data_IF_072063674544
#
_entry.id   IF_072063674544
#
_cell.length_a   1.000
_cell.length_b   1.000
_cell.length_c   1.000
_cell.angle_alpha   90.00
_cell.angle_beta   90.00
_cell.angle_gamma   90.00
#
_symmetry.space_group_name_H-M   'P 1'
#
loop_
_entity.id
_entity.type
_entity.pdbx_description
1 polymer ?
#
# COMPACT_ATOMS: atom_id res chain seq x y z
N UNK A 1 7.39 5.53 -18.61
CA UNK A 1 7.81 5.38 -16.73
C UNK A 1 7.71 4.34 -16.32
N UNK A 2 8.64 3.82 -15.58
CA UNK A 2 8.36 2.72 -14.58
C UNK A 2 7.92 2.68 -13.48
N UNK A 3 7.24 2.05 -12.68
CA UNK A 3 6.62 1.42 -11.10
C UNK A 3 7.93 1.87 -10.18
N UNK A 4 8.18 2.93 -9.57
CA UNK A 4 9.31 3.42 -8.69
C UNK A 4 9.01 3.45 -7.42
N UNK A 5 9.43 2.79 -6.32
CA UNK A 5 9.84 3.06 -4.78
C UNK A 5 10.99 3.29 -3.93
N UNK A 6 11.07 5.38 -4.01
CA UNK A 6 12.40 5.39 -3.52
C UNK A 6 13.39 5.56 -4.72
N UNK A 7 14.51 4.46 -4.37
CA UNK A 7 15.06 3.94 -5.27
C UNK A 7 15.05 3.17 -5.96
N UNK A 8 13.95 2.31 -5.50
CA UNK A 8 13.85 0.74 -6.02
C UNK A 8 12.65 0.60 -6.98
N UNK A 9 13.22 0.07 -8.66
CA UNK A 9 12.37 0.05 -9.85
C UNK A 9 12.23 -1.01 -9.70
N UNK A 10 10.40 -0.98 -9.91
CA UNK A 10 9.98 -2.50 -10.29
C UNK A 10 10.68 -2.73 -11.40
N UNK A 11 10.78 -4.30 -11.86
CA UNK A 11 11.04 -4.31 -13.27
C UNK A 11 9.56 -4.66 -13.84
N UNK A 12 8.60 -4.92 -13.40
CA UNK A 12 7.08 -5.34 -14.05
C UNK A 12 5.85 -4.39 -13.02
N UNK A 13 5.17 -4.34 -13.97
CA UNK A 13 4.05 -3.06 -12.93
C UNK A 13 3.28 -3.91 -11.77
N UNK A 14 2.60 -3.44 -10.57
CA UNK A 14 1.82 -4.22 -9.99
C UNK A 14 0.59 -4.58 -10.62
N UNK A 15 0.32 -6.14 -10.27
CA UNK A 15 -0.80 -7.09 -10.95
C UNK A 15 -2.45 -6.28 -10.52
N UNK A 16 -1.99 -5.72 -9.63
CA UNK A 16 -3.32 -5.34 -8.44
C UNK A 16 -3.09 -4.20 -7.70
N UNK A 17 -3.62 -3.17 -7.81
CA UNK A 17 -3.68 -1.98 -6.91
C UNK A 17 -4.81 -1.45 -6.24
N UNK A 18 -4.74 -1.61 -4.96
CA UNK A 18 -5.99 -1.67 -4.26
C UNK A 18 -6.11 -0.57 -3.77
N UNK A 19 -6.63 0.98 -4.03
CA UNK A 19 -6.84 1.86 -3.13
C UNK A 19 -7.91 2.18 -1.83
N UNK A 20 -7.78 2.51 -0.66
CA UNK A 20 -9.26 2.05 0.36
C UNK A 20 -9.14 3.69 0.75
N UNK A 21 -10.17 4.94 0.36
CA UNK A 21 -10.50 5.34 1.14
C UNK A 21 -11.76 5.48 2.78
N UNK A 22 -10.84 5.25 3.51
CA UNK A 22 -11.76 5.05 4.84
C UNK A 22 -12.09 6.49 5.46
N UNK A 23 -13.71 6.34 6.08
CA UNK A 23 -13.91 7.54 6.94
C UNK A 23 -13.97 6.94 8.72
N UNK A 24 -14.00 7.13 9.43
CA UNK A 24 -14.13 7.01 10.97
C UNK A 24 -15.77 7.24 11.02
N UNK A 25 -16.39 6.43 10.74
CA UNK A 25 -18.32 6.75 11.02
C UNK A 25 -18.12 5.89 12.32
N UNK A 26 -19.23 6.31 13.10
CA UNK A 26 -20.11 5.37 14.26
C UNK A 26 -21.58 5.57 13.52
N UNK A 27 -22.35 4.61 13.75
CA UNK A 27 -24.05 4.87 13.72
C UNK A 27 -24.15 4.73 14.97
N UNK A 28 -25.54 4.90 15.48
CA UNK A 28 -26.46 4.63 16.20
C UNK A 28 -27.82 3.97 15.55
N UNK A 29 -28.36 2.91 15.90
CA UNK A 29 -29.40 2.20 15.73
C UNK A 29 -30.52 2.81 16.57
N UNK A 30 -31.68 3.51 15.60
CA UNK A 30 -32.73 4.11 16.45
C UNK A 30 -34.29 2.88 16.37
N UNK A 31 -34.81 2.50 16.81
CA UNK A 31 -36.15 1.51 16.90
C UNK A 31 -37.25 1.99 16.36
N UNK A 32 -37.58 1.31 14.77
CA UNK A 32 -38.36 1.88 13.77
C UNK A 32 -37.87 2.76 13.42
N UNK A 33 -36.89 3.37 12.61
CA UNK A 33 -36.30 4.51 12.27
C UNK A 33 -34.74 4.01 11.45
N UNK A 34 -34.19 4.99 10.29
CA UNK A 34 -32.60 4.58 9.89
C UNK A 34 -32.09 4.64 11.00
N UNK A 35 -30.91 4.38 11.27
CA UNK A 35 -29.52 5.00 12.18
C UNK A 35 -29.17 5.92 12.13
N UNK A 36 -28.40 6.75 13.11
CA UNK A 36 -28.38 8.08 13.18
C UNK A 36 -26.59 7.95 12.94
N UNK A 37 -25.61 8.39 12.05
CA UNK A 37 -24.76 8.57 11.19
C UNK A 37 -24.05 9.76 11.92
N UNK A 38 -23.11 9.70 12.56
CA UNK A 38 -22.14 10.22 13.01
C UNK A 38 -20.74 9.91 12.46
N UNK A 39 -19.86 10.89 11.45
CA UNK A 39 -18.22 11.12 10.87
C UNK A 39 -17.66 11.89 11.88
N UNK A 40 -16.47 11.30 11.86
CA UNK A 40 -15.31 11.58 12.95
C UNK A 40 -14.30 12.08 12.18
N UNK A 41 -14.51 12.39 10.25
CA UNK A 41 -13.37 12.26 9.27
C UNK A 41 -13.02 11.46 8.64
N UNK A 42 -11.66 11.67 7.86
CA UNK A 42 -11.28 10.48 7.28
C UNK A 42 -10.07 9.77 7.93
N UNK A 43 -10.40 8.47 7.82
CA UNK A 43 -8.73 7.83 8.07
C UNK A 43 -7.73 8.23 7.47
N UNK A 44 -6.76 7.52 7.75
CA UNK A 44 -5.53 7.01 6.82
C UNK A 44 -6.00 6.14 5.69
N UNK A 45 -5.23 6.75 4.37
CA UNK A 45 -5.48 6.19 3.12
C UNK A 45 -4.71 4.80 2.98
N UNK A 46 -5.30 3.74 2.88
CA UNK A 46 -4.42 2.90 2.38
C UNK A 46 -4.44 2.14 1.41
N UNK A 47 -3.21 2.09 0.57
CA UNK A 47 -2.71 1.04 -0.57
C UNK A 47 -2.35 -0.01 -1.04
N UNK A 48 -2.72 -0.76 -1.34
CA UNK A 48 -2.16 -2.34 -1.34
C UNK A 48 -1.40 -2.73 -2.54
N UNK A 49 -0.35 -2.94 -3.04
CA UNK A 49 0.34 -3.54 -4.33
C UNK A 49 0.59 -4.69 -4.25
N UNK A 50 -0.04 -5.74 -5.19
CA UNK A 50 0.48 -7.04 -5.71
C UNK A 50 0.71 -7.39 -6.56
N UNK A 51 1.58 -8.29 -6.88
CA UNK A 51 2.63 -8.36 -8.07
C UNK A 51 3.61 -9.64 -7.67
N UNK A 52 4.75 -9.59 -9.09
CA UNK A 52 5.69 -10.42 -9.08
C UNK A 52 6.83 -9.83 -8.77
N UNK A 53 7.85 -10.08 -8.60
CA UNK A 53 9.45 -9.77 -8.80
C UNK A 53 10.12 -11.31 -9.20
N UNK A 54 10.65 -10.76 -10.64
CA UNK A 54 11.42 -11.82 -10.93
C UNK A 54 13.40 -11.67 -10.52
N UNK A 55 12.99 -11.05 -9.67
CA UNK A 55 14.64 -10.95 -9.06
C UNK A 55 14.31 -10.43 -7.33
N UNK A 56 15.10 -11.59 -7.10
CA UNK A 56 14.49 -11.71 -5.27
C UNK A 56 15.67 -10.92 -4.29
N UNK A 57 16.66 -10.49 -5.13
CA UNK A 57 17.37 -8.79 -4.57
C UNK A 57 17.02 -7.95 -3.84
N UNK A 58 15.75 -7.57 -4.97
CA UNK A 58 15.04 -6.72 -4.76
C UNK A 58 13.91 -6.50 -3.35
N UNK A 59 13.95 -7.86 -2.88
CA UNK A 59 13.01 -8.50 -1.12
C UNK A 59 13.73 -7.58 -0.03
N UNK A 60 15.11 -7.41 -0.26
CA UNK A 60 15.72 -7.05 0.86
C UNK A 60 15.45 -5.47 0.68
N UNK A 61 16.09 -5.22 -0.54
CA UNK A 61 15.60 -3.70 -0.43
C UNK A 61 14.65 -3.19 -0.30
N UNK A 62 13.33 -4.26 -0.66
CA UNK A 62 11.95 -3.31 -0.24
C UNK A 62 11.65 -4.00 1.56
N UNK A 63 12.43 -4.78 1.51
CA UNK A 63 12.37 -5.01 3.67
C UNK A 63 12.32 -3.67 4.35
N UNK A 64 13.70 -3.53 3.75
CA UNK A 64 14.78 -2.17 4.33
C UNK A 64 13.66 -0.84 4.49
N UNK A 65 12.62 -0.76 2.87
CA UNK A 65 11.76 0.19 3.04
C UNK A 65 10.96 0.56 4.49
N UNK A 66 10.34 -0.80 5.12
CA UNK A 66 9.43 -1.15 5.71
C UNK A 66 9.65 -0.28 6.77
N UNK A 67 8.34 0.30 7.52
CA UNK A 67 7.88 1.47 8.30
C UNK A 67 8.67 2.54 8.15
N UNK A 68 9.59 3.10 7.01
CA UNK A 68 10.18 4.55 6.58
C UNK A 68 8.92 4.64 5.58
N UNK A 69 9.48 6.27 5.20
CA UNK A 69 8.29 7.13 4.45
C UNK A 69 9.33 6.47 2.88
N UNK A 70 8.22 6.48 1.98
CA UNK A 70 9.04 6.50 1.26
C UNK A 70 8.30 7.42 -0.31
N UNK A 71 8.74 7.48 -1.32
CA UNK A 71 8.25 8.08 -2.68
C UNK A 71 8.00 7.76 -3.75
N UNK A 72 6.80 7.59 -3.49
CA UNK A 72 6.09 6.39 -4.72
C UNK A 72 5.66 7.21 -6.20
N UNK A 73 6.24 6.63 -7.24
CA UNK A 73 6.36 7.20 -8.60
C UNK A 73 5.99 6.06 -9.41
N UNK A 74 4.85 6.24 -10.23
CA UNK A 74 4.39 5.45 -11.07
C UNK A 74 3.65 6.17 -12.65
N UNK A 75 3.90 5.18 -13.49
CA UNK A 75 2.87 5.91 -14.79
C UNK A 75 1.62 6.77 -15.17
N UNK A 76 1.29 7.51 -15.04
CA UNK A 76 0.01 7.88 -15.20
C UNK A 76 -1.05 7.87 -14.45
N UNK A 77 -0.66 7.50 -12.90
CA UNK A 77 -1.41 7.55 -11.77
C UNK A 77 -1.34 8.60 -10.56
N UNK A 78 -2.77 8.75 -10.00
CA UNK A 78 -2.49 9.79 -9.01
C UNK A 78 -2.42 9.04 -7.60
N UNK A 79 -1.49 8.14 -8.21
CA UNK A 79 -0.58 6.98 -6.62
C UNK A 79 0.23 8.05 -6.30
N UNK A 80 1.08 9.03 -7.27
CA UNK A 80 2.50 9.78 -6.98
C UNK A 80 2.32 10.76 -5.78
N UNK A 81 3.07 10.43 -4.97
CA UNK A 81 3.81 11.11 -3.43
C UNK A 81 4.19 10.47 -2.50
N UNK A 82 4.49 10.86 -1.27
CA UNK A 82 4.73 10.36 -0.44
C UNK A 82 4.00 9.37 0.71
N UNK A 83 4.44 8.44 0.58
CA UNK A 83 3.73 7.12 1.45
C UNK A 83 4.50 6.52 2.37
N UNK A 84 3.76 6.38 3.36
CA UNK A 84 4.30 5.14 4.32
C UNK A 84 4.33 3.87 3.62
N UNK A 85 5.89 2.95 3.39
CA UNK A 85 5.67 1.50 3.46
C UNK A 85 5.55 0.55 4.80
N UNK A 86 3.87 0.27 5.08
CA UNK A 86 3.55 0.20 6.34
C UNK A 86 3.91 -1.62 6.62
N UNK A 87 3.61 -2.22 5.78
CA UNK A 87 4.01 -3.81 5.44
C UNK A 87 4.83 -4.28 4.31
N UNK A 88 5.02 -5.18 3.75
CA UNK A 88 5.79 -6.07 2.98
C UNK A 88 5.80 -7.54 3.27
N UNK A 89 5.04 -8.69 2.56
CA UNK A 89 4.99 -9.57 2.46
C UNK A 89 5.79 -10.50 0.99
N UNK A 90 6.39 -11.41 1.25
CA UNK A 90 6.42 -11.97 -0.29
C UNK A 90 6.44 -13.94 -0.09
N UNK A 91 6.14 -14.30 -1.15
CA UNK A 91 6.36 -15.67 -0.73
C UNK A 91 7.07 -16.37 -2.69
N UNK A 92 7.72 -17.47 -2.16
CA UNK A 92 8.35 -18.33 -3.44
C UNK A 92 7.22 -19.01 -3.86
N UNK A 93 7.41 -18.43 -5.72
CA UNK A 93 6.31 -19.20 -6.09
C UNK A 93 7.25 -20.34 -6.99
N UNK A 94 6.60 -21.46 -7.07
CA UNK A 94 6.82 -22.69 -6.86
C UNK A 94 7.26 -23.16 -8.15
N UNK A 95 8.45 -23.63 -8.91
CA UNK A 95 8.44 -24.17 -10.18
C UNK A 95 9.62 -23.24 -10.70
N UNK A 96 10.05 -21.60 -10.81
CA UNK A 96 11.35 -20.41 -11.35
C UNK A 96 12.21 -20.11 -9.91
N UNK A 97 13.00 -20.31 -10.25
CA UNK A 97 14.48 -20.12 -9.47
C UNK A 97 14.47 -18.51 -9.52
N UNK A 98 14.11 -17.58 -8.88
CA UNK A 98 13.88 -16.39 -8.26
C UNK A 98 12.36 -15.37 -8.48
N UNK A 99 11.71 -16.13 -8.74
CA UNK A 99 10.20 -16.00 -8.99
C UNK A 99 9.26 -15.68 -7.81
N UNK A 100 9.18 -14.37 -7.33
CA UNK A 100 8.27 -14.11 -5.48
C UNK A 100 6.79 -13.44 -6.31
N UNK A 101 5.99 -13.64 -5.61
CA UNK A 101 4.96 -13.05 -4.96
C UNK A 101 4.74 -12.17 -4.28
N UNK A 102 4.56 -10.89 -4.11
CA UNK A 102 4.53 -9.72 -3.52
C UNK A 102 3.48 -9.29 -2.96
N UNK A 103 3.22 -8.42 -2.28
CA UNK A 103 2.16 -7.40 -1.38
C UNK A 103 2.94 -6.68 -0.24
N UNK A 104 2.71 -5.54 -1.09
CA UNK A 104 3.12 -4.62 -0.25
C UNK A 104 1.73 -3.26 0.02
N UNK A 105 2.26 -2.96 1.18
CA UNK A 105 1.11 -1.40 1.77
C UNK A 105 1.38 -0.32 2.33
N UNK A 106 0.97 0.85 1.35
CA UNK A 106 1.30 1.59 1.87
C UNK A 106 0.17 2.61 2.37
N UNK A 107 0.64 2.74 3.59
CA UNK A 107 -0.07 4.27 4.25
C UNK A 107 0.11 5.48 4.09
N UNK A 108 -1.10 6.53 3.90
CA UNK A 108 -0.59 8.01 3.59
C UNK A 108 -1.64 8.49 4.68
N UNK A 109 -1.10 9.58 5.74
CA UNK A 109 -1.93 9.93 6.39
C UNK A 109 -1.64 11.85 6.19
N UNK A 110 -1.75 12.59 7.24
CA UNK A 110 -1.75 14.02 7.51
C UNK A 110 -0.40 14.07 7.78
N UNK A 111 0.14 13.69 8.94
CA UNK A 111 1.27 13.90 9.65
C UNK A 111 1.86 12.32 10.07
N UNK A 112 3.49 11.73 10.30
CA UNK A 112 3.37 10.62 10.89
C UNK A 112 4.68 10.75 11.47
N UNK A 113 4.44 9.59 12.48
CA UNK A 113 6.39 9.54 13.52
C UNK A 113 6.52 8.14 13.56
N UNK A 114 7.52 7.97 12.57
CA UNK A 114 8.47 6.64 13.06
C UNK A 114 8.63 6.71 14.40
N UNK A 115 8.81 5.88 15.60
CA UNK A 115 9.37 5.41 16.57
C UNK A 115 10.51 4.29 16.58
#
# INVERSE_FOLDING_TARGET
>A
MSWQIESVTLPLPPRTVTVKYAAAVKSVNMPGSLPYIMSFGKQAVTMTWEGYLTDKSLVDDLADLVYKQVTVATPDTNYNGEWILASFTWRERGGRVNDVEYRLEFIKGSDYTVM
#
